data_IF_701405948003
#
_entry.id   IF_701405948003
#
_cell.length_a   1.000
_cell.length_b   1.000
_cell.length_c   1.000
_cell.angle_alpha   90.00
_cell.angle_beta   90.00
_cell.angle_gamma   90.00
#
_symmetry.space_group_name_H-M   'P 1'
#
loop_
_entity.id
_entity.type
_entity.pdbx_description
1 polymer ?
#
# COMPACT_ATOMS: atom_id res chain seq x y z
N UNK A 1 -41.92 -0.21 2.12
CA UNK A 1 -41.57 -0.84 2.36
C UNK A 1 -40.29 -0.68 3.77
N UNK A 2 -39.87 0.71 3.81
CA UNK A 2 -39.23 1.37 4.84
C UNK A 2 -40.16 1.35 5.63
N UNK A 3 -41.29 2.13 5.90
CA UNK A 3 -41.88 2.23 6.43
C UNK A 3 -42.59 1.15 7.35
N UNK A 4 -42.94 0.03 6.51
CA UNK A 4 -43.12 -1.45 7.21
C UNK A 4 -42.01 -2.20 8.01
N UNK A 5 -40.41 -1.63 7.63
CA UNK A 5 -39.69 -2.13 8.38
C UNK A 5 -39.74 -1.22 9.82
N UNK A 6 -39.64 0.31 10.06
CA UNK A 6 -39.58 0.88 11.11
C UNK A 6 -40.52 0.47 12.08
N UNK A 7 -41.94 -0.28 11.67
CA UNK A 7 -42.95 -0.47 12.87
C UNK A 7 -42.81 -1.56 13.37
N UNK A 8 -42.14 -3.03 13.33
CA UNK A 8 -41.04 -3.42 13.81
C UNK A 8 -40.19 -3.08 14.73
N UNK A 9 -39.22 -2.44 14.04
CA UNK A 9 -38.18 -1.29 14.62
C UNK A 9 -38.39 -1.26 15.98
N UNK A 10 -39.39 -0.39 16.11
CA UNK A 10 -39.81 0.52 17.06
C UNK A 10 -40.95 -0.37 17.76
N UNK A 11 -41.19 -0.91 17.85
CA UNK A 11 -42.76 -2.38 18.31
C UNK A 11 -42.33 -3.22 19.24
N UNK A 12 -42.65 -3.63 20.42
CA UNK A 12 -41.81 -4.87 21.43
C UNK A 12 -42.84 -6.10 20.12
N UNK A 13 -41.63 -7.46 20.41
CA UNK A 13 -42.07 -8.29 20.23
C UNK A 13 -43.49 -8.84 20.52
N UNK A 14 -44.39 -8.17 21.71
CA UNK A 14 -45.76 -8.66 21.78
C UNK A 14 -46.47 -8.11 21.06
N UNK A 15 -46.64 -6.49 20.97
CA UNK A 15 -46.99 -6.18 19.59
C UNK A 15 -47.41 -6.38 18.10
N UNK A 16 -46.03 -7.21 18.09
CA UNK A 16 -45.76 -7.92 16.15
C UNK A 16 -46.37 -8.82 16.60
N UNK A 17 -46.68 -9.58 17.53
CA UNK A 17 -47.39 -11.11 17.83
C UNK A 17 -48.84 -10.75 17.28
N UNK A 18 -49.22 -9.38 17.62
CA UNK A 18 -50.61 -9.45 17.81
C UNK A 18 -51.81 -8.51 16.62
N UNK A 19 -50.82 -8.22 15.47
CA UNK A 19 -51.20 -8.00 13.82
C UNK A 19 -51.73 -9.30 13.30
N UNK A 20 -52.87 -8.99 12.86
CA UNK A 20 -53.70 -10.05 11.41
C UNK A 20 -52.40 -10.99 10.86
N UNK A 21 -51.91 -11.94 11.05
CA UNK A 21 -51.23 -12.57 10.19
C UNK A 21 -50.51 -12.41 8.77
N UNK A 22 -51.20 -11.84 7.81
CA UNK A 22 -50.79 -11.28 6.74
C UNK A 22 -50.09 -10.15 7.09
N UNK A 23 -50.30 -9.07 7.91
CA UNK A 23 -49.59 -7.65 8.25
C UNK A 23 -48.39 -8.12 9.07
N UNK A 24 -48.70 -8.87 9.92
CA UNK A 24 -47.15 -9.54 10.97
C UNK A 24 -46.05 -9.96 9.89
N UNK A 25 -46.68 -10.73 9.20
CA UNK A 25 -45.50 -11.37 7.88
C UNK A 25 -44.95 -10.14 6.72
N UNK A 26 -45.86 -8.83 6.76
CA UNK A 26 -45.25 -8.23 5.56
C UNK A 26 -44.18 -7.38 6.38
N UNK A 27 -44.63 -6.52 7.22
CA UNK A 27 -43.79 -6.17 8.67
C UNK A 27 -42.41 -6.57 8.98
N UNK A 28 -42.72 -8.46 9.05
CA UNK A 28 -41.31 -8.89 9.44
C UNK A 28 -40.10 -9.17 8.46
N UNK A 29 -40.93 -9.20 7.25
CA UNK A 29 -40.20 -9.62 5.82
C UNK A 29 -39.27 -8.58 5.20
N UNK A 30 -40.23 -7.25 5.52
CA UNK A 30 -39.75 -5.85 5.27
C UNK A 30 -38.21 -5.51 6.44
N UNK A 31 -38.58 -5.80 7.51
CA UNK A 31 -37.70 -5.69 8.61
C UNK A 31 -36.33 -6.65 8.30
N UNK A 32 -36.52 -8.09 8.07
CA UNK A 32 -35.63 -8.55 7.98
C UNK A 32 -34.91 -7.99 6.40
N UNK A 33 -35.33 -7.76 5.47
CA UNK A 33 -35.01 -7.45 4.16
C UNK A 33 -34.15 -6.42 4.79
N UNK A 34 -34.39 -5.33 5.33
CA UNK A 34 -33.44 -3.71 5.53
C UNK A 34 -32.58 -4.36 6.63
N UNK A 35 -32.23 -5.45 7.42
CA UNK A 35 -31.62 -5.86 8.49
C UNK A 35 -30.44 -6.67 7.49
N UNK A 36 -30.87 -7.74 6.74
CA UNK A 36 -29.86 -8.43 5.86
C UNK A 36 -28.78 -7.18 5.04
N UNK A 37 -29.71 -6.02 4.55
CA UNK A 37 -28.98 -5.29 3.39
C UNK A 37 -27.86 -4.52 4.65
N UNK A 38 -28.30 -4.29 5.72
CA UNK A 38 -27.29 -2.97 6.31
C UNK A 38 -26.17 -4.26 6.95
N UNK A 39 -26.36 -5.50 7.33
CA UNK A 39 -25.56 -6.09 7.57
C UNK A 39 -24.91 -6.77 6.37
N UNK A 40 -25.33 -6.63 5.46
CA UNK A 40 -24.33 -7.54 4.11
C UNK A 40 -23.41 -5.64 3.55
N UNK A 41 -23.70 -4.55 4.14
CA UNK A 41 -23.11 -3.26 3.47
C UNK A 41 -22.07 -3.82 4.14
N UNK A 42 -22.05 -3.67 5.34
CA UNK A 42 -20.81 -3.99 6.89
C UNK A 42 -19.50 -4.19 6.10
N UNK A 43 -19.51 -5.54 5.71
CA UNK A 43 -18.13 -5.98 4.92
C UNK A 43 -17.38 -4.71 3.84
N UNK A 44 -18.65 -4.53 2.86
CA UNK A 44 -17.92 -3.74 2.27
C UNK A 44 -17.28 -2.31 2.24
N UNK A 45 -17.86 -1.93 3.06
CA UNK A 45 -17.56 -0.50 4.02
C UNK A 45 -16.22 -0.88 4.34
N UNK A 46 -15.99 -1.82 5.42
CA UNK A 46 -14.96 -2.53 6.14
C UNK A 46 -13.79 -2.52 4.86
N UNK A 47 -13.84 -3.30 4.02
CA UNK A 47 -13.01 -3.77 2.85
C UNK A 47 -12.30 -2.54 2.49
N UNK A 48 -13.20 -1.73 1.69
CA UNK A 48 -12.85 -0.34 1.77
C UNK A 48 -11.86 0.38 2.67
N UNK A 49 -12.63 0.28 3.50
CA UNK A 49 -11.81 0.86 4.94
C UNK A 49 -10.67 0.66 4.92
N UNK A 50 -9.97 -0.64 5.08
CA UNK A 50 -8.75 -1.70 5.02
C UNK A 50 -7.71 -1.26 4.08
N UNK A 51 -8.62 -1.32 2.72
CA UNK A 51 -7.68 -1.03 1.23
C UNK A 51 -7.14 0.42 1.45
N UNK A 52 -8.14 1.12 1.87
CA UNK A 52 -7.41 2.63 2.09
C UNK A 52 -6.27 2.80 2.75
N UNK A 53 -6.84 2.00 4.08
CA UNK A 53 -6.23 2.31 5.37
C UNK A 53 -4.45 2.03 4.62
N UNK A 54 -4.21 0.83 4.56
CA UNK A 54 -2.87 0.18 3.86
C UNK A 54 -2.49 1.21 2.87
N UNK A 55 -2.95 1.54 1.82
CA UNK A 55 -2.36 2.16 0.97
C UNK A 55 -2.51 3.95 1.39
N UNK A 56 -2.84 4.62 2.05
CA UNK A 56 -2.17 5.66 2.20
C UNK A 56 -1.12 5.34 3.58
N UNK A 57 -0.81 4.39 4.41
CA UNK A 57 -0.17 3.48 5.01
C UNK A 57 1.40 3.68 4.37
N UNK A 58 0.99 2.81 3.17
CA UNK A 58 2.28 2.79 2.07
C UNK A 58 3.29 4.08 1.76
N UNK A 59 1.98 4.76 1.61
CA UNK A 59 2.22 6.45 1.25
C UNK A 59 3.34 7.36 1.80
N UNK A 60 2.71 7.08 3.28
CA UNK A 60 3.61 7.66 4.42
C UNK A 60 4.94 6.92 4.65
N UNK A 61 4.98 6.04 4.98
CA UNK A 61 6.15 5.02 5.18
C UNK A 61 6.48 5.23 3.65
N UNK A 62 6.80 5.37 2.77
CA UNK A 62 7.66 5.72 1.33
C UNK A 62 8.10 7.19 1.85
N UNK A 63 7.15 8.05 1.98
CA UNK A 63 7.66 9.36 2.27
C UNK A 63 9.12 9.06 2.94
N UNK A 64 8.20 8.99 4.36
CA UNK A 64 9.34 8.68 5.62
C UNK A 64 10.97 8.29 5.04
N UNK A 65 10.53 7.10 4.44
CA UNK A 65 12.06 6.24 3.83
C UNK A 65 12.59 7.31 3.12
N UNK A 66 12.29 8.32 2.27
CA UNK A 66 12.51 9.88 1.67
C UNK A 66 13.49 10.51 2.78
N UNK A 67 12.20 10.90 3.23
CA UNK A 67 12.81 11.56 3.98
C UNK A 67 14.25 11.31 5.27
N UNK A 68 14.29 9.59 5.55
CA UNK A 68 15.55 9.43 6.35
C UNK A 68 16.90 8.99 5.54
N UNK A 69 16.15 9.24 4.38
CA UNK A 69 17.30 9.10 3.11
C UNK A 69 17.98 10.44 2.56
N UNK A 70 17.26 11.05 2.72
CA UNK A 70 17.54 13.01 2.19
C UNK A 70 18.96 13.40 3.79
N UNK A 71 17.83 13.18 5.07
CA UNK A 71 18.71 13.44 6.33
C UNK A 71 20.15 12.84 6.12
N UNK A 72 20.13 11.59 5.74
CA UNK A 72 21.61 10.95 5.95
C UNK A 72 22.45 10.92 4.37
N UNK A 73 21.69 11.82 3.58
CA UNK A 73 22.25 12.63 2.30
C UNK A 73 22.83 13.76 2.58
N UNK A 74 22.27 14.87 3.55
CA UNK A 74 22.24 15.98 4.36
C UNK A 74 23.31 15.98 4.46
N UNK A 75 23.49 15.05 6.13
CA UNK A 75 24.72 15.34 6.97
C UNK A 75 26.02 14.91 6.30
N UNK A 76 26.31 13.26 5.17
CA UNK A 76 27.31 13.70 4.01
C UNK A 76 27.46 14.91 3.50
N UNK A 77 26.44 15.94 2.59
CA UNK A 77 26.95 17.08 2.08
C UNK A 77 27.54 17.83 2.85
N UNK A 78 27.25 17.88 4.30
CA UNK A 78 28.03 19.08 4.69
C UNK A 78 29.59 18.73 4.47
N UNK A 79 30.09 17.89 4.46
CA UNK A 79 31.70 17.48 4.51
C UNK A 79 31.77 17.44 2.76
N UNK A 80 31.05 17.56 1.89
CA UNK A 80 31.29 17.51 0.57
C UNK A 80 31.49 19.03 0.24
N UNK A 81 30.61 19.78 0.75
CA UNK A 81 30.88 21.37 0.94
C UNK A 81 31.69 21.84 1.28
N UNK A 82 32.59 21.74 2.71
CA UNK A 82 33.77 21.99 2.77
C UNK A 82 34.68 21.53 1.78
N UNK A 83 34.73 20.74 1.18
CA UNK A 83 35.29 20.11 0.32
C UNK A 83 35.75 21.05 -1.39
N UNK A 84 34.38 21.32 -1.54
CA UNK A 84 34.02 22.82 -2.54
C UNK A 84 34.60 23.73 -1.96
N UNK A 85 34.34 23.91 -1.12
CA UNK A 85 34.72 25.85 -0.61
C UNK A 85 36.42 25.86 -1.23
N UNK A 86 37.15 24.28 -1.17
CA UNK A 86 39.05 24.43 -1.75
C UNK A 86 38.88 24.95 -2.91
N UNK A 87 37.68 24.58 -3.91
CA UNK A 87 37.85 25.71 -4.96
C UNK A 87 37.91 27.10 -5.07
N UNK A 88 37.37 27.57 -4.01
CA UNK A 88 36.58 29.09 -4.23
C UNK A 88 37.02 29.68 -3.32
N UNK A 89 38.30 29.42 -2.55
CA UNK A 89 38.85 30.04 -1.23
C UNK A 89 39.86 30.32 -1.68
N UNK A 90 39.92 31.83 -1.79
CA UNK A 90 41.22 32.85 -2.42
C UNK A 90 42.24 32.87 -1.54
N UNK A 91 42.63 31.97 -0.27
CA UNK A 91 43.43 31.98 0.79
C UNK A 91 44.36 30.79 0.11
N UNK A 92 43.99 29.31 -0.85
CA UNK A 92 44.14 28.80 -2.00
C UNK A 92 45.30 28.89 -2.46
N UNK A 93 46.54 29.09 -2.26
CA UNK A 93 47.34 29.78 -3.57
C UNK A 93 47.26 28.60 -4.96
N UNK A 94 46.95 29.11 -6.18
CA UNK A 94 46.64 28.92 -7.18
C UNK A 94 48.07 27.71 -8.00
N UNK A 95 49.40 27.71 -7.06
CA UNK A 95 50.33 27.09 -7.02
C UNK A 95 50.68 25.97 -6.85
N UNK A 96 49.48 25.68 -5.41
CA UNK A 96 49.41 24.65 -4.78
C UNK A 96 48.89 23.63 -5.98
N UNK A 97 49.70 22.38 -5.56
CA UNK A 97 49.25 20.87 -6.36
C UNK A 97 48.09 20.26 -5.92
N UNK A 98 47.58 19.56 -6.84
CA UNK A 98 46.28 19.13 -6.76
C UNK A 98 46.27 18.23 -5.47
N UNK A 99 47.44 17.40 -4.99
CA UNK A 99 48.26 16.48 -4.19
C UNK A 99 48.05 16.88 -3.00
N UNK A 100 48.42 18.12 -2.65
CA UNK A 100 48.07 18.75 -1.63
C UNK A 100 46.79 18.78 -1.11
N UNK A 101 45.94 19.76 -2.18
CA UNK A 101 44.48 19.57 -1.58
C UNK A 101 43.69 18.27 -1.65
N UNK A 102 43.94 17.72 -2.27
CA UNK A 102 43.64 15.77 -2.13
C UNK A 102 43.98 15.72 -0.37
N UNK A 103 45.06 15.89 -0.03
CA UNK A 103 45.33 15.54 1.26
C UNK A 103 44.52 16.13 2.28
N UNK A 104 44.77 17.05 1.97
CA UNK A 104 43.83 17.81 2.80
C UNK A 104 41.97 17.91 3.05
N UNK A 105 41.58 17.32 1.81
CA UNK A 105 40.22 17.26 1.88
C UNK A 105 40.24 15.54 2.70
N UNK A 106 40.90 14.14 2.35
CA UNK A 106 40.58 13.25 3.33
C UNK A 106 41.63 13.08 4.49
N UNK A 107 41.59 14.55 5.19
CA UNK A 107 41.71 14.83 6.10
C UNK A 107 40.37 15.17 6.71
N UNK A 108 39.27 15.69 6.28
CA UNK A 108 38.12 16.15 6.21
C UNK A 108 36.91 14.85 6.35
N UNK A 109 36.97 13.99 4.73
CA UNK A 109 36.49 12.48 5.20
C UNK A 109 37.45 11.58 4.19
N UNK A 110 37.25 10.41 4.94
CA UNK A 110 37.80 9.32 4.06
C UNK A 110 37.89 9.40 2.55
N UNK A 111 38.87 8.48 1.71
CA UNK A 111 38.74 8.26 0.40
C UNK A 111 36.85 7.29 0.22
N UNK A 112 36.99 6.72 0.99
CA UNK A 112 35.87 5.42 0.82
C UNK A 112 34.32 6.25 1.07
N UNK A 113 34.35 7.08 1.61
CA UNK A 113 33.12 8.06 2.27
C UNK A 113 32.54 8.71 1.28
N UNK A 114 34.09 9.76 0.55
CA UNK A 114 33.93 10.54 -0.63
C UNK A 114 33.42 10.18 -1.89
N UNK A 115 34.02 9.11 -1.55
CA UNK A 115 33.20 8.09 -3.00
C UNK A 115 31.99 7.76 -3.06
N UNK A 116 31.52 7.15 -1.77
CA UNK A 116 30.06 6.62 -1.43
C UNK A 116 29.25 7.94 -1.73
N UNK A 117 29.86 9.43 -1.53
CA UNK A 117 29.18 10.36 -1.66
C UNK A 117 28.75 11.14 -2.84
N UNK A 118 29.63 10.57 -3.66
CA UNK A 118 30.09 10.94 -5.15
C UNK A 118 28.86 10.43 -6.12
N UNK A 119 29.06 8.56 -5.50
CA UNK A 119 27.95 7.65 -6.00
C UNK A 119 26.40 8.41 -5.93
N UNK A 120 26.28 8.35 -4.40
CA UNK A 120 25.12 9.03 -4.17
C UNK A 120 24.69 10.52 -4.68
N UNK A 121 25.20 11.58 -4.65
CA UNK A 121 25.07 12.56 -5.53
C UNK A 121 24.54 12.55 -7.21
N UNK A 122 25.05 11.81 -7.39
CA UNK A 122 24.66 11.57 -9.03
C UNK A 122 23.27 10.33 -9.18
N UNK A 123 23.03 9.85 -7.89
CA UNK A 123 21.82 8.89 -7.89
C UNK A 123 20.06 9.82 -7.56
N UNK A 124 19.71 10.48 -8.69
CA UNK A 124 18.36 11.26 -8.33
C UNK A 124 17.33 11.38 -7.95
N UNK A 125 16.89 9.59 -8.34
CA UNK A 125 15.66 9.11 -7.91
C UNK A 125 15.39 7.98 -7.20
N UNK A 126 14.48 8.75 -5.92
CA UNK A 126 13.63 7.88 -4.76
C UNK A 126 13.00 6.73 -5.02
N UNK A 127 12.81 5.75 -4.99
CA UNK A 127 12.16 4.28 -5.38
C UNK A 127 11.38 4.44 -4.20
N UNK A 128 10.71 5.03 -4.89
CA UNK A 128 8.97 5.59 -3.88
C UNK A 128 8.35 4.24 -4.21
N UNK A 129 8.24 3.74 -5.31
CA UNK A 129 7.32 2.34 -5.30
C UNK A 129 7.83 1.22 -4.55
N UNK A 130 8.97 0.86 -4.89
CA UNK A 130 10.16 0.16 -3.73
C UNK A 130 9.43 0.37 -2.15
N UNK A 131 9.59 1.68 -1.73
CA UNK A 131 9.34 1.50 -0.25
C UNK A 131 7.97 1.40 0.07
N UNK A 132 6.86 1.24 -0.80
CA UNK A 132 5.53 1.56 -0.79
C UNK A 132 5.54 -0.15 -0.88
N UNK A 133 6.16 -0.92 -1.75
CA UNK A 133 5.95 -2.42 -1.85
C UNK A 133 6.71 -2.91 -0.10
N UNK A 134 7.76 -2.70 0.35
CA UNK A 134 8.59 -3.18 1.48
C UNK A 134 7.59 -2.70 2.26
N UNK A 135 6.50 -1.42 2.97
CA UNK A 135 5.67 -1.93 3.59
C UNK A 135 4.34 -3.05 3.37
N UNK A 136 4.36 -3.05 2.36
CA UNK A 136 3.37 -4.16 1.94
C UNK A 136 3.64 -5.49 2.30
N UNK A 137 4.90 -5.55 2.18
CA UNK A 137 5.52 -7.15 2.41
C UNK A 137 5.85 -7.57 3.85
N UNK A 138 6.43 -6.04 4.49
CA UNK A 138 6.32 -5.98 6.13
C UNK A 138 4.64 -6.53 6.51
N UNK A 139 3.64 -5.94 5.95
CA UNK A 139 2.49 -5.79 7.41
C UNK A 139 1.97 -7.43 6.01
N UNK A 140 2.15 -8.04 4.93
CA UNK A 140 1.24 -8.69 4.24
C UNK A 140 0.61 -10.17 4.88
N UNK A 141 1.12 -10.65 6.21
CA UNK A 141 0.49 -11.45 7.04
C UNK A 141 -0.73 -10.92 7.52
N UNK A 142 -0.85 -9.97 7.98
CA UNK A 142 -2.04 -8.99 8.98
C UNK A 142 -2.74 -8.49 7.50
N UNK A 143 -2.13 -8.33 6.47
CA UNK A 143 -3.19 -7.51 5.76
C UNK A 143 -3.81 -8.74 5.08
N UNK A 144 -3.30 -9.77 4.36
CA UNK A 144 -3.64 -10.87 4.09
C UNK A 144 -5.17 -11.54 5.27
N UNK A 145 -4.80 -12.30 6.42
CA UNK A 145 -5.60 -12.47 7.53
C UNK A 145 -7.20 -11.57 7.61
N UNK A 146 -6.78 -10.23 7.27
CA UNK A 146 -7.96 -9.51 7.30
C UNK A 146 -8.26 -9.00 6.16
N UNK A 147 -7.98 -9.12 4.97
CA UNK A 147 -8.53 -8.65 3.94
C UNK A 147 -9.41 -9.66 3.67
N UNK A 148 -8.35 -11.30 2.98
CA UNK A 148 -9.16 -12.30 2.44
C UNK A 148 -10.55 -12.67 3.07
N UNK A 149 -10.38 -12.69 4.73
CA UNK A 149 -12.06 -12.67 4.97
C UNK A 149 -13.26 -11.81 4.42
N UNK A 150 -12.74 -10.67 4.51
CA UNK A 150 -13.37 -9.60 3.79
C UNK A 150 -14.38 -9.79 2.39
N UNK A 151 -12.54 -10.44 2.02
CA UNK A 151 -13.22 -10.19 -0.08
C UNK A 151 -13.68 -11.85 -0.11
N UNK A 152 -13.70 -12.85 0.81
CA UNK A 152 -14.21 -13.83 0.50
C UNK A 152 -16.06 -13.61 0.87
N UNK A 153 -16.12 -12.85 1.76
CA UNK A 153 -17.63 -12.25 2.58
C UNK A 153 -18.29 -11.32 1.03
N UNK A 154 -17.52 -10.64 -0.09
CA UNK A 154 -18.26 -9.89 -0.38
C UNK A 154 -18.62 -10.12 -1.64
N UNK A 155 -19.77 -10.55 -2.40
CA UNK A 155 -20.08 -10.45 -3.98
C UNK A 155 -19.36 -9.16 -4.87
N UNK A 156 -18.72 -9.08 -5.74
CA UNK A 156 -18.11 -8.39 -6.19
C UNK A 156 -18.65 -8.88 -8.02
N UNK A 157 -18.93 -7.86 -8.55
CA UNK A 157 -19.50 -8.25 -10.01
C UNK A 157 -19.09 -7.03 -10.65
N UNK A 158 -18.59 -7.37 -11.88
CA UNK A 158 -18.28 -6.82 -12.87
C UNK A 158 -18.76 -6.14 -14.05
N UNK A 159 -18.67 -5.39 -14.71
CA UNK A 159 -19.50 -4.96 -16.03
C UNK A 159 -19.25 -6.33 -16.85
N UNK A 160 -19.98 -6.32 -18.09
CA UNK A 160 -19.87 -7.91 -18.99
C UNK A 160 -18.76 -7.26 -19.89
N UNK A 161 -18.41 -6.13 -19.93
CA UNK A 161 -17.08 -5.97 -21.11
C UNK A 161 -15.83 -6.08 -20.36
N UNK A 162 -15.83 -6.52 -18.58
CA UNK A 162 -14.96 -6.79 -18.03
C UNK A 162 -14.71 -8.36 -17.48
N UNK A 163 -14.73 -8.98 -18.64
CA UNK A 163 -14.98 -10.74 -18.62
C UNK A 163 -13.36 -10.99 -17.68
N UNK A 164 -12.32 -10.39 -17.78
CA UNK A 164 -11.22 -11.19 -17.37
C UNK A 164 -10.86 -10.70 -16.17
N UNK A 165 -11.97 -9.52 -15.58
CA UNK A 165 -11.86 -9.04 -14.47
C UNK A 165 -12.07 -10.29 -13.71
N UNK A 166 -13.44 -10.58 -14.04
CA UNK A 166 -14.53 -11.49 -13.30
C UNK A 166 -14.06 -12.47 -13.17
N UNK A 167 -13.19 -13.30 -13.96
CA UNK A 167 -12.65 -14.57 -13.77
C UNK A 167 -11.75 -14.75 -13.38
N UNK A 168 -10.84 -13.73 -12.63
CA UNK A 168 -9.98 -13.34 -12.20
C UNK A 168 -10.31 -13.50 -10.72
N UNK A 169 -11.31 -12.80 -10.32
CA UNK A 169 -11.77 -12.42 -8.82
C UNK A 169 -12.55 -13.58 -8.45
N UNK A 170 -13.17 -14.76 -9.53
CA UNK A 170 -13.68 -15.76 -9.27
C UNK A 170 -12.56 -16.78 -8.70
N UNK A 171 -11.84 -17.00 -9.74
CA UNK A 171 -10.21 -17.46 -9.31
C UNK A 171 -9.59 -17.37 -8.38
N UNK A 172 -9.55 -16.02 -7.59
CA UNK A 172 -9.19 -15.25 -6.44
C UNK A 172 -9.72 -16.35 -5.39
N UNK A 173 -11.18 -16.01 -5.35
CA UNK A 173 -11.86 -16.27 -4.28
C UNK A 173 -12.07 -18.12 -4.07
N UNK A 174 -12.26 -18.80 -4.80
CA UNK A 174 -12.19 -20.30 -5.08
C UNK A 174 -10.85 -20.54 -4.26
N UNK A 175 -9.55 -20.14 -5.03
CA UNK A 175 -7.14 -19.93 -4.29
C UNK A 175 -7.45 -19.69 -3.07
N UNK A 176 -8.47 -18.90 -2.45
CA UNK A 176 -8.18 -17.89 -1.32
C UNK A 176 -8.94 -18.84 -0.09
N UNK A 177 -10.09 -19.59 -0.48
CA UNK A 177 -11.03 -20.48 0.29
C UNK A 177 -10.64 -21.56 0.61
N UNK A 178 -9.65 -21.99 -0.71
CA UNK A 178 -9.78 -23.36 -0.65
C UNK A 178 -8.59 -23.42 -0.35
N UNK A 179 -7.32 -23.31 -0.75
CA UNK A 179 -5.90 -22.94 -1.16
C UNK A 179 -5.06 -21.85 0.42
N UNK A 180 -6.24 -21.41 0.94
CA UNK A 180 -5.56 -19.89 1.74
C UNK A 180 -4.63 -18.99 1.08
N UNK A 181 -4.43 -19.38 -0.04
CA UNK A 181 -2.75 -18.36 -1.31
C UNK A 181 -3.84 -17.96 -2.58
N UNK A 182 -3.21 -17.04 -2.88
CA UNK A 182 -3.18 -16.74 -4.51
C UNK A 182 -2.08 -17.64 -5.13
N UNK A 183 -2.42 -18.47 -6.25
CA UNK A 183 -1.03 -19.40 -7.05
C UNK A 183 -1.55 -18.86 -8.38
N UNK A 184 -2.68 -18.18 -8.73
CA UNK A 184 -2.41 -17.78 -10.66
C UNK A 184 -2.85 -16.59 -10.47
N UNK A 185 -2.08 -15.98 -11.50
CA UNK A 185 -2.66 -14.42 -11.54
C UNK A 185 -2.41 -14.22 -12.92
N UNK A 186 -3.27 -13.98 -13.51
CA UNK A 186 -3.27 -13.76 -15.11
C UNK A 186 -2.37 -12.99 -15.75
N UNK A 187 -1.26 -12.68 -16.34
CA UNK A 187 -0.28 -11.68 -16.73
C UNK A 187 -1.04 -11.11 -17.07
N UNK A 188 -1.53 -10.46 -18.47
CA UNK A 188 -2.86 -9.38 -18.91
C UNK A 188 -3.55 -8.68 -18.06
N UNK A 189 -3.58 -9.12 -17.01
CA UNK A 189 -3.41 -7.52 -15.53
C UNK A 189 -2.72 -6.78 -15.20
N UNK A 190 -1.48 -7.41 -15.31
CA UNK A 190 -0.57 -6.76 -14.92
C UNK A 190 -0.23 -5.82 -16.02
N UNK A 191 -0.54 -5.21 -17.02
CA UNK A 191 -1.09 -4.13 -17.96
C UNK A 191 -1.65 -3.30 -17.06
N UNK A 192 -2.82 -3.53 -16.89
CA UNK A 192 -3.64 -2.86 -16.40
C UNK A 192 -3.76 -2.66 -14.85
N UNK A 193 -2.44 -2.77 -14.03
CA UNK A 193 -2.08 -2.37 -12.79
C UNK A 193 -0.92 -1.94 -12.79
N UNK A 194 -0.36 -0.91 -13.76
CA UNK A 194 1.15 -0.04 -13.69
C UNK A 194 2.23 0.12 -12.81
N UNK A 195 1.70 -0.63 -11.85
CA UNK A 195 2.38 -0.44 -10.25
C UNK A 195 3.01 -2.00 -9.88
N UNK A 196 2.83 -2.99 -10.52
CA UNK A 196 3.29 -4.46 -9.99
C UNK A 196 4.63 -4.62 -11.00
N UNK A 197 5.51 -3.54 -11.30
CA UNK A 197 6.53 -3.50 -12.39
C UNK A 197 7.69 -4.14 -11.08
N UNK A 198 8.58 -5.21 -11.23
CA UNK A 198 9.64 -5.77 -11.00
C UNK A 198 9.77 -5.59 -9.64
N UNK A 199 9.35 -7.07 -9.11
CA UNK A 199 9.99 -8.28 -8.12
C UNK A 199 9.99 -9.49 -8.83
N UNK A 200 9.56 -10.20 -9.07
CA UNK A 200 9.56 -11.99 -9.42
C UNK A 200 11.10 -11.62 -10.54
N UNK A 201 11.73 -10.33 -10.53
CA UNK A 201 13.10 -11.01 -11.51
C UNK A 201 14.21 -10.53 -11.40
N UNK A 202 14.21 -10.48 -9.65
CA UNK A 202 15.57 -10.32 -9.37
C UNK A 202 15.96 -11.25 -7.97
N UNK A 203 14.83 -12.28 -7.54
CA UNK A 203 14.90 -12.76 -6.76
C UNK A 203 14.95 -14.00 -6.91
N UNK A 204 15.44 -14.85 -7.92
CA UNK A 204 16.02 -15.82 -8.48
C UNK A 204 17.06 -16.08 -9.50
N UNK A 205 18.52 -15.94 -8.90
CA UNK A 205 19.62 -16.27 -9.04
C UNK A 205 21.16 -15.95 -8.53
N UNK A 206 20.70 -16.16 -7.04
CA UNK A 206 22.22 -16.09 -6.22
C UNK A 206 21.72 -17.24 -5.21
N UNK A 207 22.50 -18.90 -5.45
CA UNK A 207 22.96 -19.62 -4.70
C UNK A 207 21.47 -20.94 -5.42
#
# INVERSE_FOLDING_TARGET
>A
MAYYASIVRHTSVYKVRRYPHWQGLLYLACYLYFRYRETNDKPVTSFCYLVRKYHEASKVHAQQKVVEELEAVHEKLKFAGNILHYFVDENVSGSLTFGEIRKQAFSLVSKEELGAISKHLNKSDFDLAGYRWEYIDKQSRKMATTLRKLFIAINVECDANQFILSEQLEKSRTELTEKRKLITFKPNLQELFPFVENRRLQGQEVL
#
